data_IF_683947312715
#
_entry.id   IF_683947312715
#
_cell.length_a   1.000
_cell.length_b   1.000
_cell.length_c   1.000
_cell.angle_alpha   90.00
_cell.angle_beta   90.00
_cell.angle_gamma   90.00
#
_symmetry.space_group_name_H-M   'P 1'
#
loop_
_entity.id
_entity.type
_entity.pdbx_description
1 polymer ?
#
# COMPACT_ATOMS: atom_id res chain seq x y z
N UNK A 1 45.12 40.63 31.70
CA UNK A 1 44.59 39.08 33.56
C UNK A 1 43.54 38.93 32.93
N UNK A 2 43.27 37.45 32.74
CA UNK A 2 42.08 36.95 33.22
C UNK A 2 40.46 38.17 32.62
N UNK A 3 40.01 36.89 31.87
CA UNK A 3 38.76 36.13 31.31
C UNK A 3 37.95 35.82 32.76
N UNK A 4 36.62 36.61 33.18
CA UNK A 4 35.48 35.90 33.51
C UNK A 4 34.29 36.05 32.87
N UNK A 5 33.79 35.01 32.91
CA UNK A 5 32.41 34.60 32.04
C UNK A 5 31.78 34.71 33.12
N UNK A 6 30.35 35.46 33.32
CA UNK A 6 29.40 35.32 34.09
C UNK A 6 28.46 35.08 33.39
N UNK A 7 27.50 34.08 32.95
CA UNK A 7 26.70 33.48 32.64
C UNK A 7 25.32 34.17 33.18
N UNK A 8 24.14 34.67 32.29
CA UNK A 8 23.52 35.57 33.18
C UNK A 8 22.16 34.48 32.74
N UNK A 9 21.36 34.30 33.54
CA UNK A 9 20.03 33.13 33.93
C UNK A 9 19.18 34.00 32.74
N UNK A 10 18.49 32.53 31.82
CA UNK A 10 17.45 33.13 30.71
C UNK A 10 16.46 32.08 32.19
N UNK A 11 15.31 33.11 32.58
CA UNK A 11 14.74 32.45 33.68
C UNK A 11 13.85 33.60 33.78
N UNK A 12 12.61 33.32 32.80
CA UNK A 12 11.29 34.29 33.06
C UNK A 12 9.96 33.92 31.99
N UNK A 13 9.13 32.58 31.84
CA UNK A 13 8.08 32.69 31.60
C UNK A 13 7.50 32.25 29.93
N UNK A 14 7.12 30.94 29.88
CA UNK A 14 5.50 30.75 30.06
C UNK A 14 5.47 29.66 30.36
N UNK A 15 4.22 28.98 31.10
CA UNK A 15 3.11 28.36 32.03
C UNK A 15 3.38 27.50 30.65
N UNK A 16 2.83 25.65 31.49
CA UNK A 16 2.40 24.26 31.68
C UNK A 16 0.59 24.75 30.99
N UNK A 17 1.24 24.60 29.77
CA UNK A 17 -0.80 23.68 29.63
C UNK A 17 -0.40 22.74 29.02
N UNK A 18 -0.94 21.67 29.97
CA UNK A 18 -1.19 20.24 29.37
C UNK A 18 -2.83 20.47 28.84
N UNK A 19 -2.86 19.88 27.66
CA UNK A 19 -3.65 19.02 27.02
C UNK A 19 -5.43 19.58 27.46
N UNK A 20 -5.64 20.12 25.95
CA UNK A 20 -7.14 19.77 25.64
C UNK A 20 -7.38 19.69 24.11
N UNK A 21 -8.52 19.35 23.25
CA UNK A 21 -8.71 19.34 22.66
C UNK A 21 -8.04 19.95 21.22
N UNK A 22 -7.22 18.91 20.13
CA UNK A 22 -6.99 19.08 19.28
C UNK A 22 -7.55 17.62 18.71
N UNK A 23 -8.91 17.64 18.74
CA UNK A 23 -9.40 16.13 17.72
C UNK A 23 -9.58 16.96 16.30
N UNK A 24 -8.05 16.67 15.75
CA UNK A 24 -7.89 17.18 14.41
C UNK A 24 -9.14 16.63 14.09
N UNK A 25 -9.86 17.69 13.62
CA UNK A 25 -11.12 16.51 12.35
C UNK A 25 -10.39 16.67 11.41
N UNK A 26 -9.71 15.49 10.77
CA UNK A 26 -9.68 15.06 9.87
C UNK A 26 -10.76 15.13 9.16
N UNK A 27 -10.56 15.93 8.34
CA UNK A 27 -11.70 15.85 7.10
C UNK A 27 -11.84 14.12 7.05
N UNK A 28 -13.12 13.93 7.43
CA UNK A 28 -14.13 12.79 6.72
C UNK A 28 -14.42 12.56 5.27
N UNK A 29 -13.50 13.16 4.56
CA UNK A 29 -14.62 13.65 3.11
C UNK A 29 -14.65 12.06 3.18
N UNK A 30 -15.69 11.55 3.00
CA UNK A 30 -15.79 10.63 2.08
C UNK A 30 -15.26 9.54 1.48
N UNK A 31 -14.70 8.23 1.87
CA UNK A 31 -14.30 7.47 1.58
C UNK A 31 -15.64 6.46 1.18
N UNK A 32 -16.41 6.98 1.13
CA UNK A 32 -18.04 6.82 0.81
C UNK A 32 -18.18 6.32 -0.86
N UNK A 33 -17.22 6.38 -1.34
CA UNK A 33 -17.33 7.13 -2.75
C UNK A 33 -16.57 5.96 -3.59
N UNK A 34 -15.58 5.35 -3.21
CA UNK A 34 -14.46 4.26 -3.60
C UNK A 34 -15.29 3.11 -3.54
N UNK A 35 -15.47 2.57 -4.94
CA UNK A 35 -15.56 1.31 -4.85
C UNK A 35 -14.26 0.19 -4.95
N UNK A 36 -15.12 0.06 -3.11
CA UNK A 36 -14.01 -1.26 -2.89
C UNK A 36 -14.14 -2.74 -2.89
N UNK A 37 -14.82 -2.67 -4.60
CA UNK A 37 -15.14 -3.73 -5.29
C UNK A 37 -13.86 -4.47 -5.10
N UNK A 38 -12.81 -4.31 -5.40
CA UNK A 38 -11.34 -4.82 -5.45
C UNK A 38 -11.41 -5.52 -4.53
N UNK A 39 -11.54 -5.25 -2.96
CA UNK A 39 -11.21 -5.37 -1.78
C UNK A 39 -11.86 -6.70 -1.35
N UNK A 40 -13.43 -6.93 -1.88
CA UNK A 40 -14.22 -7.67 -1.81
C UNK A 40 -14.33 -8.33 -2.96
N UNK A 41 -13.48 -8.92 -3.84
CA UNK A 41 -13.38 -9.52 -4.64
C UNK A 41 -13.95 -11.31 -4.50
N UNK A 42 -14.70 -12.03 -5.07
CA UNK A 42 -15.03 -13.22 -5.00
C UNK A 42 -14.11 -14.02 -6.03
N UNK A 43 -13.58 -15.25 -5.37
CA UNK A 43 -12.86 -16.89 -6.08
C UNK A 43 -13.83 -16.26 -7.70
N UNK A 44 -15.13 -16.74 -7.64
CA UNK A 44 -15.66 -16.77 -9.36
C UNK A 44 -15.96 -15.54 -9.65
N UNK A 45 -15.31 -14.35 -9.79
CA UNK A 45 -15.48 -13.43 -10.05
C UNK A 45 -13.88 -13.26 -11.03
N UNK A 46 -12.85 -13.32 -10.48
CA UNK A 46 -11.65 -13.29 -11.16
C UNK A 46 -11.93 -14.72 -12.03
N UNK A 47 -11.13 -14.51 -13.63
CA UNK A 47 -10.82 -15.32 -14.39
C UNK A 47 -9.27 -15.44 -14.70
N UNK A 48 -8.76 -14.42 -14.30
CA UNK A 48 -6.80 -14.81 -14.50
C UNK A 48 -6.23 -13.37 -13.26
N UNK A 49 -5.17 -13.70 -13.04
CA UNK A 49 -4.07 -12.84 -11.78
C UNK A 49 -2.79 -13.18 -12.72
N UNK A 50 -2.06 -11.87 -12.84
CA UNK A 50 -0.77 -11.94 -13.52
C UNK A 50 0.08 -10.86 -12.62
N UNK A 51 1.25 -11.08 -11.68
CA UNK A 51 2.40 -10.26 -10.99
C UNK A 51 3.09 -9.85 -12.16
N UNK A 52 3.94 -8.47 -12.25
CA UNK A 52 4.65 -7.98 -12.91
C UNK A 52 5.56 -6.80 -11.72
N UNK A 53 7.04 -7.38 -12.43
CA UNK A 53 7.83 -6.34 -11.66
C UNK A 53 8.80 -5.77 -12.63
N UNK A 54 8.47 -5.44 -13.64
CA UNK A 54 9.77 -4.44 -15.02
C UNK A 54 8.77 -4.83 -15.94
N UNK A 55 8.92 -4.77 -17.22
CA UNK A 55 8.79 -4.57 -18.56
C UNK A 55 8.22 -6.01 -19.08
N UNK A 56 9.74 -7.18 -18.82
CA UNK A 56 9.76 -8.27 -19.27
C UNK A 56 9.41 -9.36 -18.11
N UNK A 57 9.52 -8.74 -16.53
CA UNK A 57 9.43 -9.70 -16.01
C UNK A 57 7.69 -9.84 -15.45
N UNK A 58 7.37 -10.92 -15.43
CA UNK A 58 6.03 -11.31 -15.04
C UNK A 58 5.44 -13.08 -14.47
N UNK A 59 4.71 -13.32 -14.27
CA UNK A 59 4.27 -14.25 -13.58
C UNK A 59 2.73 -14.60 -13.62
N UNK A 60 2.39 -15.57 -14.18
CA UNK A 60 0.57 -16.27 -14.41
C UNK A 60 0.61 -16.79 -12.83
N UNK A 61 -0.31 -16.21 -12.18
CA UNK A 61 -0.94 -16.70 -11.03
C UNK A 61 -1.53 -18.14 -11.25
N UNK A 62 -1.18 -19.18 -9.98
CA UNK A 62 -2.14 -20.62 -10.23
C UNK A 62 -2.94 -20.54 -9.66
N UNK A 63 -4.28 -21.13 -9.86
CA UNK A 63 -5.73 -20.98 -8.80
C UNK A 63 -5.51 -20.83 -7.65
N UNK A 64 -4.66 -21.84 -6.39
CA UNK A 64 -3.99 -21.79 -5.60
C UNK A 64 -3.82 -20.16 -4.66
N UNK A 65 -2.96 -19.54 -5.93
CA UNK A 65 -2.05 -18.52 -5.46
C UNK A 65 -3.29 -17.02 -5.70
N UNK A 66 -4.15 -17.30 -6.76
CA UNK A 66 -5.63 -16.38 -7.01
C UNK A 66 -5.77 -16.49 -5.63
N UNK A 67 -6.79 -17.71 -4.90
CA UNK A 67 -7.51 -18.01 -3.75
C UNK A 67 -6.54 -16.92 -2.67
N UNK A 68 -4.82 -17.38 -2.33
CA UNK A 68 -4.31 -16.34 -1.66
C UNK A 68 -4.27 -15.71 -1.37
N UNK A 69 -4.51 -14.76 -3.10
CA UNK A 69 -4.63 -13.03 -3.01
C UNK A 69 -5.80 -12.75 -2.77
N UNK A 70 -7.00 -13.49 -3.09
CA UNK A 70 -8.07 -12.81 -2.47
C UNK A 70 -8.22 -12.76 -1.18
N UNK A 71 -7.97 -13.73 -0.09
CA UNK A 71 -8.07 -14.30 0.96
C UNK A 71 -7.20 -12.68 1.86
N UNK A 72 -6.03 -12.78 1.09
CA UNK A 72 -5.29 -11.17 1.74
C UNK A 72 -6.00 -9.96 1.62
N UNK A 73 -6.26 -9.63 0.12
CA UNK A 73 -7.21 -8.57 -0.19
C UNK A 73 -8.63 -8.07 0.21
N UNK A 74 -9.08 -9.32 0.92
CA UNK A 74 -10.29 -9.32 2.11
C UNK A 74 -10.42 -8.97 3.61
N UNK A 75 -8.62 -9.00 3.89
CA UNK A 75 -8.69 -8.52 5.12
C UNK A 75 -8.64 -6.80 5.25
N UNK A 76 -8.23 -6.09 4.22
CA UNK A 76 -8.60 -4.81 4.31
C UNK A 76 -9.57 -4.04 4.27
N UNK A 77 -9.33 -3.31 5.49
CA UNK A 77 -10.75 -2.86 6.15
C UNK A 77 -10.71 -1.52 5.96
N UNK A 78 -11.55 -0.66 5.95
CA UNK A 78 -12.01 0.64 5.55
C UNK A 78 -10.92 1.76 6.06
N UNK A 79 -10.48 1.16 7.43
CA UNK A 79 -9.57 1.87 8.29
C UNK A 79 -8.09 2.01 7.96
N UNK A 80 -7.46 1.30 7.00
CA UNK A 80 -6.57 0.66 6.49
C UNK A 80 -6.28 1.23 5.09
N UNK A 81 -7.64 2.29 4.52
CA UNK A 81 -7.84 2.45 3.10
C UNK A 81 -7.69 4.58 3.63
N UNK A 82 -6.49 5.35 2.46
CA UNK A 82 -6.93 6.67 2.51
C UNK A 82 -6.94 6.89 1.17
N UNK A 83 -6.96 8.39 0.82
CA UNK A 83 -7.30 8.91 -0.05
C UNK A 83 -5.36 9.33 -0.60
N UNK A 84 -5.02 8.95 -1.68
CA UNK A 84 -3.80 9.05 -2.52
C UNK A 84 -4.02 10.10 -3.27
N UNK A 85 -3.07 10.62 -3.17
CA UNK A 85 -2.86 12.37 -3.84
C UNK A 85 -2.03 12.22 -5.02
N UNK A 86 -1.90 10.64 -5.77
CA UNK A 86 -1.22 10.93 -6.93
C UNK A 86 -0.06 11.59 -6.89
N UNK A 87 1.25 10.36 -6.61
CA UNK A 87 2.32 10.91 -6.66
C UNK A 87 2.83 10.29 -7.52
N UNK A 88 3.53 10.46 -8.17
CA UNK A 88 4.08 9.82 -9.68
C UNK A 88 5.02 8.49 -9.36
N UNK A 89 4.11 7.52 -9.60
CA UNK A 89 4.73 5.96 -9.77
C UNK A 89 6.53 6.01 -9.48
N UNK A 90 7.14 5.17 -8.87
CA UNK A 90 8.36 5.35 -9.33
C UNK A 90 9.53 4.81 -10.49
N UNK A 91 10.31 5.95 -10.79
CA UNK A 91 11.05 5.74 -11.71
C UNK A 91 11.61 3.81 -12.15
N UNK A 92 10.70 3.40 -12.76
CA UNK A 92 11.46 2.02 -13.00
C UNK A 92 10.21 0.95 -13.45
N UNK A 93 9.10 1.57 -12.92
CA UNK A 93 7.46 0.50 -12.93
C UNK A 93 7.48 -0.09 -11.40
N UNK A 94 7.00 0.51 -10.82
CA UNK A 94 6.65 -0.64 -9.26
C UNK A 94 6.10 -1.78 -9.54
N UNK A 95 6.65 -2.62 -8.59
CA UNK A 95 5.82 -4.43 -8.65
C UNK A 95 4.25 -4.08 -8.78
N UNK A 96 3.50 -4.42 -9.56
CA UNK A 96 2.04 -4.91 -9.70
C UNK A 96 1.21 -5.92 -10.24
N UNK A 97 0.45 -6.07 -9.64
CA UNK A 97 -1.05 -7.18 -9.76
C UNK A 97 -1.63 -6.96 -10.74
N UNK A 98 -1.80 -7.45 -11.90
CA UNK A 98 -3.35 -7.42 -12.88
C UNK A 98 -4.11 -8.44 -12.81
N UNK A 99 -5.38 -7.95 -12.57
CA UNK A 99 -6.40 -9.04 -12.20
C UNK A 99 -7.40 -8.86 -13.63
N UNK A 100 -7.41 -9.92 -14.04
CA UNK A 100 -8.74 -10.04 -15.23
C UNK A 100 -9.70 -10.49 -14.61
N UNK A 101 -11.03 -9.57 -14.29
CA UNK A 101 -11.94 -10.00 -13.86
C UNK A 101 -13.10 -11.01 -15.31
N UNK A 102 -14.06 -11.71 -15.14
CA UNK A 102 -14.76 -12.44 -16.22
C UNK A 102 -15.81 -11.72 -16.84
N UNK A 103 -16.10 -10.52 -16.04
CA UNK A 103 -16.85 -9.09 -16.65
C UNK A 103 -15.92 -8.66 -18.14
N UNK A 104 -14.73 -8.93 -17.89
CA UNK A 104 -13.59 -8.49 -18.75
C UNK A 104 -13.11 -7.48 -18.80
N UNK A 105 -13.67 -6.61 -17.46
CA UNK A 105 -12.61 -5.55 -16.77
C UNK A 105 -11.33 -5.72 -16.25
N UNK A 106 -10.26 -4.95 -16.25
CA UNK A 106 -8.97 -5.69 -16.08
C UNK A 106 -8.59 -4.26 -15.09
N UNK A 107 -8.33 -5.09 -13.68
CA UNK A 107 -7.72 -4.02 -12.42
C UNK A 107 -6.13 -3.91 -12.07
N UNK A 108 -5.80 -2.98 -11.77
CA UNK A 108 -4.27 -3.06 -11.54
C UNK A 108 -3.93 -2.29 -9.93
N UNK A 109 -3.68 -3.38 -9.38
CA UNK A 109 -2.84 -3.01 -7.73
C UNK A 109 -1.52 -2.94 -8.08
N UNK A 110 -0.89 -1.26 -7.69
CA UNK A 110 0.48 -1.26 -7.26
C UNK A 110 0.97 -1.25 -6.15
N UNK A 111 2.19 -2.08 -5.71
CA UNK A 111 2.79 -2.02 -4.85
C UNK A 111 3.55 -0.76 -4.57
N UNK A 112 3.52 -0.01 -3.06
CA UNK A 112 4.40 0.95 -2.82
C UNK A 112 4.40 0.97 -1.05
N UNK A 113 6.10 0.01 -1.16
CA UNK A 113 6.00 -0.29 0.13
C UNK A 113 5.24 -1.59 0.63
N UNK A 114 4.52 -1.40 2.18
CA UNK A 114 3.73 -2.03 2.49
C UNK A 114 2.09 -1.69 2.28
N UNK A 115 2.34 -0.91 0.95
CA UNK A 115 1.17 -0.41 0.76
C UNK A 115 0.20 -0.55 -1.25
N UNK A 116 -0.97 -1.26 -1.04
CA UNK A 116 -1.24 -1.41 -2.21
C UNK A 116 -1.80 -0.45 -2.65
N UNK A 117 -1.87 0.16 -3.87
CA UNK A 117 -2.20 1.64 -4.48
C UNK A 117 -2.90 1.34 -5.53
N UNK A 118 -4.30 2.02 -5.81
CA UNK A 118 -5.60 1.10 -6.34
C UNK A 118 -6.31 2.87 -6.49
N UNK A 119 -6.53 2.93 -8.16
CA UNK A 119 -7.12 4.03 -8.70
C UNK A 119 -6.40 5.46 -7.75
N UNK A 120 -7.75 5.80 -7.19
CA UNK A 120 -7.15 7.33 -5.70
C UNK A 120 -6.78 6.91 -4.54
N UNK A 121 -6.49 5.68 -4.11
CA UNK A 121 -6.68 5.32 -2.89
C UNK A 121 -5.33 4.83 -2.44
N UNK A 122 -5.09 4.26 -1.12
CA UNK A 122 -3.70 3.85 -0.66
C UNK A 122 -4.41 2.70 0.33
N UNK A 123 -4.16 1.61 0.27
CA UNK A 123 -4.34 0.49 1.13
C UNK A 123 -3.29 -0.01 1.98
N UNK A 124 -3.17 0.17 3.59
CA UNK A 124 -2.09 -0.73 4.04
C UNK A 124 -2.30 -2.27 3.97
N UNK A 125 -1.37 -2.84 3.45
CA UNK A 125 -1.27 -4.82 3.74
C UNK A 125 -0.37 -4.64 3.34
N UNK A 126 0.82 -5.40 4.54
CA UNK A 126 1.78 -5.64 4.51
C UNK A 126 2.11 -7.32 3.83
N UNK A 127 0.88 -7.64 3.92
CA UNK A 127 0.75 -9.33 3.47
C UNK A 127 0.72 -9.11 2.40
N UNK A 128 0.25 -8.62 1.49
CA UNK A 128 0.24 -8.34 -0.17
C UNK A 128 1.98 -8.10 -0.44
N UNK A 129 2.77 -7.12 0.10
CA UNK A 129 4.12 -7.31 0.04
C UNK A 129 4.81 -8.73 -0.36
N UNK A 130 4.77 -9.14 1.15
CA UNK A 130 4.96 -10.85 1.24
C UNK A 130 5.01 -11.68 0.45
N UNK A 131 3.58 -11.89 -0.22
CA UNK A 131 3.08 -12.32 -1.39
C UNK A 131 3.38 -11.87 -2.62
N UNK A 132 4.20 -10.96 -3.06
CA UNK A 132 4.46 -10.21 -4.06
C UNK A 132 5.96 -11.11 -4.18
N UNK A 133 6.65 -10.74 -3.09
CA UNK A 133 8.06 -11.27 -2.87
C UNK A 133 8.40 -12.74 -2.73
N UNK A 134 7.61 -13.31 -2.44
CA UNK A 134 7.71 -15.15 -2.47
C UNK A 134 7.22 -15.15 -4.12
N UNK A 135 5.69 -14.89 -4.84
CA UNK A 135 6.11 -15.14 -6.09
C UNK A 135 7.12 -14.34 -7.03
N UNK A 136 8.17 -13.40 -6.72
CA UNK A 136 9.18 -12.90 -7.35
C UNK A 136 10.34 -13.92 -7.01
N UNK A 137 10.92 -14.25 -6.15
CA UNK A 137 11.73 -15.45 -5.32
C UNK A 137 11.61 -17.23 -6.56
N UNK A 138 10.42 -17.28 -6.64
CA UNK A 138 9.61 -18.58 -7.96
C UNK A 138 10.42 -18.45 -8.93
N UNK A 139 10.08 -17.12 -9.95
CA UNK A 139 10.45 -16.66 -10.96
C UNK A 139 11.54 -16.76 -10.95
N UNK A 140 12.75 -16.09 -10.44
CA UNK A 140 14.15 -16.42 -10.29
C UNK A 140 14.61 -17.67 -9.85
N UNK A 141 14.09 -18.42 -9.23
CA UNK A 141 14.51 -20.13 -9.22
C UNK A 141 14.70 -20.59 -10.17
N UNK A 142 13.63 -20.51 -11.21
CA UNK A 142 13.04 -21.47 -12.12
C UNK A 142 14.33 -20.76 -13.32
N UNK A 143 14.33 -19.15 -13.58
CA UNK A 143 15.12 -19.07 -14.25
C UNK A 143 16.90 -19.70 -14.26
N UNK A 144 17.21 -19.91 -13.30
CA UNK A 144 18.30 -20.66 -12.79
C UNK A 144 18.36 -21.47 -12.92
N UNK A 145 17.25 -22.24 -13.00
CA UNK A 145 17.24 -23.64 -13.71
C UNK A 145 17.07 -24.08 -15.04
N UNK A 146 16.32 -23.18 -15.72
CA UNK A 146 16.42 -23.58 -17.11
C UNK A 146 16.96 -23.06 -18.04
#
# INVERSE_FOLDING_TARGET
>A
MRMFLVLFCLLFSVETNSATDSTAFYNRHEIDGYELKLFRLHKDEVKSAEAKWGVFSHKDLTPDEIQNLIEILSKVSNKDIKSHLGQPAPKGGSPRMIILLKSGELESLNLDGDYILYGDIMAYQPEFRQFMHQLRKRVCKEEVQG
#
